data_IF_436030299361
#
_entry.id   IF_436030299361
#
_cell.length_a   1.000
_cell.length_b   1.000
_cell.length_c   1.000
_cell.angle_alpha   90.00
_cell.angle_beta   90.00
_cell.angle_gamma   90.00
#
_symmetry.space_group_name_H-M   'P 1'
#
loop_
_entity.id
_entity.type
_entity.pdbx_description
1 polymer ?
#
# COMPACT_ATOMS: atom_id res chain seq x y z
N UNK A 1 -9.52 5.17 -10.23
CA UNK A 1 -8.89 4.69 -9.09
C UNK A 1 -7.96 3.95 -9.81
N UNK A 2 -6.75 4.21 -8.86
CA UNK A 2 -5.72 3.43 -8.62
C UNK A 2 -5.87 2.25 -8.73
N UNK A 3 -5.38 1.22 -9.45
CA UNK A 3 -5.46 -0.13 -8.59
C UNK A 3 -3.76 -0.74 -8.38
N UNK A 4 -3.77 -0.77 -6.44
CA UNK A 4 -2.99 -1.06 -6.59
C UNK A 4 -2.69 -3.00 -5.76
N UNK A 5 -1.65 -3.19 -6.96
CA UNK A 5 -1.49 -4.60 -6.52
C UNK A 5 -0.50 -4.99 -5.58
N UNK A 6 -1.02 -5.75 -4.42
CA UNK A 6 0.02 -6.29 -3.31
C UNK A 6 -0.09 -7.89 -2.93
N UNK A 7 0.82 -8.43 -2.73
CA UNK A 7 0.91 -9.46 -2.40
C UNK A 7 0.38 -9.95 -1.47
N UNK A 8 -0.77 -11.19 -1.42
CA UNK A 8 -2.12 -11.41 -1.16
C UNK A 8 -1.06 -12.19 0.43
N UNK A 9 -0.15 -13.14 0.09
CA UNK A 9 0.44 -13.73 1.47
C UNK A 9 0.79 -12.82 2.62
N UNK A 10 1.60 -11.56 1.71
CA UNK A 10 1.91 -10.76 3.13
C UNK A 10 1.04 -9.72 3.20
N UNK A 11 0.27 -9.98 2.56
CA UNK A 11 -1.20 -8.81 3.26
C UNK A 11 -1.90 -9.55 4.54
N UNK A 12 -2.22 -10.91 4.40
CA UNK A 12 -2.58 -11.47 5.19
C UNK A 12 -1.93 -12.09 6.45
N UNK A 13 -0.78 -12.34 6.21
CA UNK A 13 0.08 -12.20 7.69
C UNK A 13 0.54 -10.71 8.10
N UNK A 14 0.24 -9.71 7.76
CA UNK A 14 0.59 -8.19 8.25
C UNK A 14 -0.87 -8.13 9.06
N UNK A 15 -2.28 -8.54 8.45
CA UNK A 15 -3.50 -8.57 8.82
C UNK A 15 -3.70 -9.70 9.81
N UNK A 16 -2.82 -10.70 10.42
CA UNK A 16 -2.88 -11.53 11.29
C UNK A 16 -3.75 -12.78 10.88
N UNK A 17 -4.43 -12.86 9.83
CA UNK A 17 -5.49 -13.94 9.36
C UNK A 17 -5.26 -14.42 8.13
N UNK A 18 -5.98 -15.43 7.57
CA UNK A 18 -5.82 -15.49 6.49
C UNK A 18 -7.59 -15.20 5.81
N UNK A 19 -7.32 -14.34 4.86
CA UNK A 19 -8.92 -14.64 4.39
C UNK A 19 -9.25 -15.61 3.08
N UNK A 20 -10.74 -15.72 2.82
CA UNK A 20 -11.25 -16.42 1.29
C UNK A 20 -11.06 -14.78 0.61
N UNK A 21 -11.30 -14.96 -0.80
CA UNK A 21 -11.59 -13.87 -1.69
C UNK A 21 -12.79 -12.94 -1.05
N UNK A 22 -14.04 -13.80 -0.90
CA UNK A 22 -15.21 -13.17 -0.34
C UNK A 22 -15.05 -12.56 0.19
N UNK A 23 -14.40 -12.78 1.94
CA UNK A 23 -14.34 -12.47 3.12
C UNK A 23 -13.15 -10.84 2.85
N UNK A 24 -12.75 -11.12 2.20
CA UNK A 24 -11.32 -9.60 2.11
C UNK A 24 -12.00 -8.73 0.84
N UNK A 25 -13.18 -9.06 0.13
CA UNK A 25 -14.03 -8.70 -0.70
C UNK A 25 -15.28 -7.81 0.25
N UNK A 26 -15.42 -8.70 1.22
CA UNK A 26 -16.39 -7.85 1.95
C UNK A 26 -15.63 -7.22 2.90
N UNK A 27 -14.48 -7.05 3.73
CA UNK A 27 -13.64 -6.26 4.36
C UNK A 27 -13.35 -4.94 3.50
N UNK A 28 -13.10 -5.08 2.28
CA UNK A 28 -12.49 -4.05 1.39
C UNK A 28 -14.17 -3.13 1.00
N UNK A 29 -15.35 -3.50 0.73
CA UNK A 29 -16.77 -2.72 1.27
C UNK A 29 -16.59 -2.13 2.48
N UNK A 30 -16.74 -2.73 3.35
CA UNK A 30 -16.48 -2.21 4.46
C UNK A 30 -16.15 -1.11 5.10
N UNK A 31 -14.46 -1.06 4.71
CA UNK A 31 -13.96 0.08 4.89
C UNK A 31 -14.23 1.24 3.48
N UNK A 32 -14.77 0.84 2.41
CA UNK A 32 -14.81 2.05 1.43
C UNK A 32 -13.68 1.88 0.28
N UNK A 33 -13.07 0.30 -0.09
CA UNK A 33 -12.01 0.00 -1.63
C UNK A 33 -12.91 -0.97 -1.58
N UNK A 34 -12.39 -1.29 -3.03
CA UNK A 34 -12.92 -1.80 -3.86
C UNK A 34 -11.90 -3.65 -4.09
N UNK A 35 -12.07 -4.97 -4.00
CA UNK A 35 -11.12 -5.89 -4.58
C UNK A 35 -11.76 -6.13 -6.08
N UNK A 36 -10.45 -5.66 -7.38
CA UNK A 36 -11.11 -5.45 -8.24
C UNK A 36 -10.38 -7.09 -8.94
N UNK A 37 -9.42 -7.51 -8.46
CA UNK A 37 -9.06 -9.46 -8.95
C UNK A 37 -8.67 -9.67 -8.05
N UNK A 38 -8.87 -10.94 -7.60
CA UNK A 38 -7.67 -12.07 -6.90
C UNK A 38 -7.16 -13.04 -7.76
N UNK A 39 -5.78 -12.71 -8.05
CA UNK A 39 -5.04 -13.41 -9.12
C UNK A 39 -4.83 -14.81 -8.25
N UNK A 40 -4.98 -15.21 -7.10
CA UNK A 40 -4.72 -16.77 -7.08
C UNK A 40 -6.00 -17.59 -7.95
N UNK A 41 -7.11 -16.94 -8.11
CA UNK A 41 -7.96 -17.53 -8.73
C UNK A 41 -8.18 -17.43 -10.27
N UNK A 42 -6.91 -16.65 -10.36
CA UNK A 42 -6.86 -16.64 -12.34
C UNK A 42 -6.00 -17.72 -12.87
N UNK A 43 -6.68 -17.92 -14.02
CA UNK A 43 -5.97 -19.23 -15.00
C UNK A 43 -5.02 -18.77 -16.26
N UNK A 44 -4.53 -17.17 -15.87
CA UNK A 44 -3.53 -16.66 -16.63
C UNK A 44 -2.57 -16.53 -16.84
N UNK A 45 -1.46 -17.29 -17.67
CA UNK A 45 -0.22 -18.01 -17.20
C UNK A 45 0.70 -16.58 -16.79
N UNK A 46 0.54 -14.90 -17.11
CA UNK A 46 1.38 -14.29 -16.28
C UNK A 46 1.13 -14.26 -14.55
N UNK A 47 -0.57 -14.20 -14.22
CA UNK A 47 -0.60 -14.18 -13.03
C UNK A 47 -0.27 -15.86 -12.15
N UNK A 48 0.06 -16.51 -13.42
CA UNK A 48 0.29 -17.83 -12.57
C UNK A 48 1.89 -18.13 -12.14
N UNK A 49 2.37 -17.02 -13.17
CA UNK A 49 4.40 -17.09 -12.96
C UNK A 49 4.98 -15.63 -11.80
N UNK A 50 4.09 -15.84 -11.00
CA UNK A 50 4.49 -14.86 -10.03
C UNK A 50 3.63 -14.97 -8.53
N UNK A 51 3.98 -14.62 -6.92
CA UNK A 51 2.85 -15.27 -6.18
C UNK A 51 1.18 -14.43 -6.35
N UNK A 52 0.71 -15.27 -5.66
CA UNK A 52 -0.68 -14.44 -6.13
C UNK A 52 -0.88 -12.61 -5.52
N UNK A 53 -1.51 -12.38 -5.82
CA UNK A 53 -1.79 -10.97 -5.81
C UNK A 53 -3.01 -10.12 -5.70
N UNK A 54 -3.58 -9.41 -4.52
CA UNK A 54 -4.70 -8.96 -4.48
C UNK A 54 -4.64 -7.15 -5.32
N UNK A 55 -5.41 -7.25 -6.31
CA UNK A 55 -5.86 -6.22 -6.76
C UNK A 55 -6.82 -5.32 -6.11
N UNK A 56 -6.15 -4.05 -5.84
CA UNK A 56 -7.12 -3.46 -4.93
C UNK A 56 -7.48 -1.77 -5.55
N UNK A 57 -8.39 -1.76 -6.09
CA UNK A 57 -9.23 0.07 -6.23
C UNK A 57 -9.01 0.43 -5.46
N UNK A 58 -8.08 1.60 -5.41
CA UNK A 58 -7.98 3.39 -4.16
C UNK A 58 -8.81 4.39 -4.70
N UNK A 59 -9.91 4.89 -4.01
CA UNK A 59 -10.01 6.35 -4.37
C UNK A 59 -9.04 7.09 -4.70
N UNK A 60 -9.56 8.15 -5.42
CA UNK A 60 -8.47 8.78 -5.53
C UNK A 60 -7.74 9.66 -5.32
N UNK A 61 -8.85 10.39 -4.29
CA UNK A 61 -7.94 11.08 -2.79
C UNK A 61 -7.46 9.94 -1.77
N UNK A 62 -7.32 8.63 -1.42
CA UNK A 62 -6.44 8.41 -0.65
C UNK A 62 -5.06 8.18 -0.83
N UNK A 63 -4.25 9.02 -0.80
CA UNK A 63 -2.49 8.92 -1.55
C UNK A 63 -2.02 7.76 -0.35
N UNK A 64 -2.75 7.83 0.72
CA UNK A 64 -1.97 6.94 2.35
C UNK A 64 -2.15 5.56 2.12
N UNK A 65 -2.40 5.30 0.95
CA UNK A 65 -2.69 3.87 0.20
C UNK A 65 -2.23 3.59 -0.96
N UNK A 66 -1.49 4.33 -1.09
CA UNK A 66 -1.04 3.97 -2.62
C UNK A 66 0.41 2.94 -2.79
N UNK A 67 0.31 2.55 -1.74
CA UNK A 67 1.43 1.16 -1.32
C UNK A 67 1.09 0.20 0.12
N UNK A 68 1.98 -0.41 -0.46
CA UNK A 68 1.74 -2.22 0.25
C UNK A 68 1.15 -1.80 2.09
N UNK A 69 2.20 -0.76 2.66
CA UNK A 69 2.60 -0.41 3.89
C UNK A 69 1.29 0.50 4.34
N UNK A 70 0.90 0.86 3.44
CA UNK A 70 -0.33 2.22 3.30
C UNK A 70 -1.90 1.41 3.75
N UNK A 71 -1.99 0.77 2.79
CA UNK A 71 -3.32 -0.33 3.02
C UNK A 71 -3.09 -1.28 4.37
N UNK A 72 -1.84 -1.99 4.13
CA UNK A 72 -1.94 -3.41 5.72
C UNK A 72 -2.17 -2.20 6.73
N UNK A 73 -1.28 -0.70 7.03
CA UNK A 73 -1.94 0.30 8.14
C UNK A 73 -2.91 0.38 8.21
N UNK A 74 -4.01 0.89 7.61
CA UNK A 74 -5.22 1.55 7.60
C UNK A 74 -6.17 0.11 8.52
N UNK A 75 -5.95 -1.30 7.44
CA UNK A 75 -6.90 -2.18 7.39
C UNK A 75 -6.73 -2.24 8.81
N UNK A 76 -5.26 -2.66 9.67
CA UNK A 76 -4.97 -2.87 10.94
C UNK A 76 -5.92 -2.26 12.16
N UNK A 77 -5.84 -0.57 11.77
CA UNK A 77 -6.58 0.39 12.64
C UNK A 77 -8.42 0.18 12.13
N UNK A 78 -8.10 0.00 10.97
CA UNK A 78 -9.85 -0.28 11.18
C UNK A 78 -10.38 -1.49 11.59
N UNK A 79 -9.51 -2.38 11.68
CA UNK A 79 -9.85 -3.90 12.24
C UNK A 79 -9.56 -3.69 13.77
N UNK A 80 -9.30 -2.51 14.68
CA UNK A 80 -8.66 -2.39 15.68
C UNK A 80 -7.68 -3.08 16.36
N UNK A 81 -6.97 -3.81 15.51
CA UNK A 81 -5.47 -4.54 15.86
C UNK A 81 -4.56 -3.85 16.09
N UNK A 82 -4.49 -2.45 15.35
CA UNK A 82 -3.51 -1.62 15.89
C UNK A 82 -4.02 0.01 16.21
N UNK A 83 -3.25 1.03 16.71
CA UNK A 83 -3.68 2.39 16.93
C UNK A 83 -3.00 3.05 15.68
N UNK A 84 -3.67 4.09 15.37
CA UNK A 84 -3.17 4.76 14.32
C UNK A 84 -1.77 5.41 14.92
N UNK A 85 -0.89 5.00 14.24
CA UNK A 85 0.35 5.83 14.85
C UNK A 85 0.83 7.19 14.86
N UNK A 86 1.73 7.38 15.40
CA UNK A 86 1.72 9.13 15.80
C UNK A 86 3.35 9.39 14.83
N UNK A 87 3.14 9.73 14.04
CA UNK A 87 4.06 10.85 12.97
C UNK A 87 4.51 11.74 13.85
N UNK A 88 5.90 12.10 14.18
CA UNK A 88 6.95 13.48 14.79
C UNK A 88 7.97 12.96 14.01
N UNK A 89 8.32 14.77 13.59
CA UNK A 89 9.41 15.07 13.03
C UNK A 89 10.55 15.10 14.28
N UNK A 90 11.15 14.54 13.93
CA UNK A 90 12.34 14.42 15.11
C UNK A 90 13.64 14.83 14.30
N UNK A 91 14.70 15.78 15.26
CA UNK A 91 15.99 15.90 14.67
C UNK A 91 16.85 14.64 13.74
N UNK A 92 18.09 15.11 12.74
CA UNK A 92 18.61 13.78 12.85
C UNK A 92 19.18 13.02 13.85
N UNK A 93 19.63 11.96 13.96
CA UNK A 93 20.27 11.45 14.67
C UNK A 93 21.83 12.22 15.38
N UNK A 94 22.79 12.99 14.57
CA UNK A 94 23.63 13.19 14.77
C UNK A 94 23.17 15.07 14.30
N UNK A 95 22.37 15.61 14.09
CA UNK A 95 22.14 16.85 14.27
C UNK A 95 22.02 17.66 13.02
N UNK A 96 22.63 16.58 11.93
CA UNK A 96 23.33 16.91 11.02
C UNK A 96 22.34 16.80 10.08
N UNK A 97 21.77 18.03 8.90
CA UNK A 97 21.20 17.61 7.49
C UNK A 97 21.74 17.30 6.55
N UNK A 98 20.64 16.15 5.87
CA UNK A 98 21.37 16.23 4.50
C UNK A 98 21.46 17.29 3.55
N UNK A 99 22.84 17.67 2.38
CA UNK A 99 22.70 18.24 1.47
C UNK A 99 22.65 17.68 0.49
N UNK A 100 21.80 18.07 -0.40
CA UNK A 100 21.80 18.23 -2.30
C UNK A 100 22.59 19.20 -2.90
N UNK A 101 24.09 19.19 -3.53
CA UNK A 101 24.50 20.19 -4.55
C UNK A 101 24.23 19.74 -6.07
N UNK A 102 23.12 20.57 -5.94
CA UNK A 102 22.86 20.70 -7.57
C UNK A 102 23.98 21.07 -8.32
N UNK A 103 24.40 20.39 -9.41
CA UNK A 103 25.31 20.68 -10.06
C UNK A 103 24.81 22.13 -10.83
N UNK A 104 25.53 22.60 -11.89
CA UNK A 104 24.89 24.09 -12.50
C UNK A 104 24.25 23.49 -13.65
N UNK A 105 25.43 22.31 -13.82
CA UNK A 105 24.75 21.39 -15.58
C UNK A 105 23.35 21.21 -15.82
N UNK A 106 23.17 20.50 -14.66
CA UNK A 106 21.29 20.02 -14.65
C UNK A 106 20.44 20.65 -13.82
N UNK A 107 21.00 22.22 -13.72
CA UNK A 107 20.15 23.37 -13.15
C UNK A 107 19.34 23.71 -14.81
N UNK A 108 17.63 23.86 -14.14
CA UNK A 108 16.67 24.10 -14.84
C UNK A 108 16.92 25.37 -15.60
N UNK A 109 16.81 25.59 -16.77
CA UNK A 109 17.01 27.11 -17.58
C UNK A 109 15.81 28.07 -17.11
N UNK A 110 16.35 29.39 -17.06
CA UNK A 110 15.04 30.16 -16.43
C UNK A 110 14.21 30.02 -18.10
N UNK A 111 13.19 30.03 -17.72
CA UNK A 111 12.18 30.52 -19.20
C UNK A 111 11.90 31.83 -19.24
#
# INVERSE_FOLDING_TARGET
>A
MPTIGVDKAALYKELGREYTTQEFDELCFEFGIELDEDTSESTKPEDLAQPPQLKIEIPANRYDMLCFEGIAMNLKVFLEQQKLPKWTVTAPPNGELQVLDIKPEVGQKPG
#
